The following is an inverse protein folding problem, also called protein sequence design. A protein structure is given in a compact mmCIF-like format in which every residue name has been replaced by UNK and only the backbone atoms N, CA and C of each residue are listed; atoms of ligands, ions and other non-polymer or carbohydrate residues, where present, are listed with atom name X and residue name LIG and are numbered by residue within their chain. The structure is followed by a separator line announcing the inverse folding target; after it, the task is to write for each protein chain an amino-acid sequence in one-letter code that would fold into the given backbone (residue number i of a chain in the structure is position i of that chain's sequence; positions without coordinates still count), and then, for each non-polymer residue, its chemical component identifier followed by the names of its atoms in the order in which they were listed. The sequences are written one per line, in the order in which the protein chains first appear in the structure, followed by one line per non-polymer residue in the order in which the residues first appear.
data_IF_645128946362
#
_entry.id   IF_645128946362
#
_cell.length_a   1.000
_cell.length_b   1.000
_cell.length_c   1.000
_cell.angle_alpha   90.00
_cell.angle_beta   90.00
_cell.angle_gamma   90.00
#
_symmetry.space_group_name_H-M   'P 1'
#
loop_
_entity.id
_entity.type
_entity.pdbx_description
1 polymer ?
#
# COMPACT_ATOMS: atom_id res chain seq x y z
N UNK A 1 -26.76 -30.45 -30.41
CA UNK A 1 -25.74 -30.86 -29.31
C UNK A 1 -25.54 -29.65 -28.40
N UNK A 2 -25.52 -29.56 -27.40
CA UNK A 2 -25.40 -28.96 -25.72
C UNK A 2 -24.35 -29.13 -24.89
N UNK A 3 -23.63 -28.13 -24.30
CA UNK A 3 -22.99 -28.09 -22.94
C UNK A 3 -21.59 -28.49 -23.24
N UNK A 4 -20.93 -27.30 -23.62
CA UNK A 4 -19.65 -27.50 -22.46
C UNK A 4 -20.52 -26.45 -21.42
N UNK A 5 -20.41 -26.79 -20.14
CA UNK A 5 -20.16 -25.98 -18.62
C UNK A 5 -18.71 -26.97 -17.53
N UNK A 6 -17.57 -26.32 -17.74
CA UNK A 6 -17.04 -26.50 -16.62
C UNK A 6 -17.38 -25.84 -15.49
N UNK A 7 -18.40 -26.91 -14.15
CA UNK A 7 -18.31 -26.30 -13.21
C UNK A 7 -16.85 -26.13 -12.38
N UNK A 8 -16.65 -24.65 -12.18
CA UNK A 8 -16.02 -24.57 -10.83
C UNK A 8 -16.65 -24.97 -9.60
N UNK A 9 -15.87 -25.95 -9.07
CA UNK A 9 -16.12 -26.01 -7.47
C UNK A 9 -16.34 -24.99 -6.55
N UNK A 10 -17.12 -24.72 -5.66
CA UNK A 10 -17.01 -23.37 -4.91
C UNK A 10 -16.34 -23.42 -3.21
N UNK A 11 -15.46 -25.00 -3.34
CA UNK A 11 -14.15 -25.08 -2.63
C UNK A 11 -13.24 -24.78 -2.73
N UNK A 12 -12.86 -25.03 -4.23
CA UNK A 12 -11.82 -24.42 -4.73
C UNK A 12 -11.56 -22.79 -4.97
N UNK A 13 -12.38 -22.06 -5.04
CA UNK A 13 -12.81 -21.04 -5.06
C UNK A 13 -12.31 -20.16 -3.57
N UNK A 14 -12.82 -20.70 -2.53
CA UNK A 14 -12.87 -20.66 -0.90
C UNK A 14 -11.60 -20.53 -0.72
N UNK A 15 -10.78 -21.62 -1.09
CA UNK A 15 -9.29 -21.83 -1.16
C UNK A 15 -8.29 -21.09 -1.47
N UNK A 16 -8.40 -20.61 -2.70
CA UNK A 16 -7.62 -19.32 -3.03
C UNK A 16 -7.92 -17.92 -2.75
N UNK A 17 -9.15 -18.01 -2.11
CA UNK A 17 -9.38 -16.68 -1.64
C UNK A 17 -8.77 -16.28 -0.43
N UNK A 18 -8.66 -17.46 0.53
CA UNK A 18 -8.18 -17.92 1.49
C UNK A 18 -6.78 -17.75 1.80
N UNK A 19 -5.84 -18.31 0.42
CA UNK A 19 -4.56 -17.89 -0.10
C UNK A 19 -4.13 -16.52 0.17
N UNK A 20 -4.91 -15.66 -0.96
CA UNK A 20 -4.97 -14.20 -1.20
C UNK A 20 -5.01 -13.54 -0.12
N UNK A 21 -6.04 -13.81 0.84
CA UNK A 21 -5.82 -13.18 2.08
C UNK A 21 -4.46 -13.17 3.23
N UNK A 22 -4.23 -14.31 3.16
CA UNK A 22 -3.15 -14.58 4.26
C UNK A 22 -1.86 -13.84 3.16
N UNK A 23 -1.49 -13.69 1.84
CA UNK A 23 -0.87 -12.98 1.50
C UNK A 23 -0.95 -11.30 1.48
N UNK A 24 -2.19 -11.05 1.46
CA UNK A 24 -2.28 -9.51 2.32
C UNK A 24 -1.82 -9.20 3.54
N UNK A 25 -2.43 -10.18 4.19
CA UNK A 25 -2.43 -10.75 6.10
C UNK A 25 -0.54 -9.84 6.06
N UNK A 26 0.22 -10.84 5.15
CA UNK A 26 1.70 -10.76 5.47
C UNK A 26 2.37 -9.71 4.79
N UNK A 27 1.61 -9.06 3.50
CA UNK A 27 1.98 -7.82 2.94
C UNK A 27 2.20 -6.55 4.31
N UNK A 28 0.63 -6.43 5.07
CA UNK A 28 0.60 -5.04 5.90
C UNK A 28 1.39 -5.65 6.99
N UNK A 29 1.61 -6.90 7.62
CA UNK A 29 2.77 -6.96 8.66
C UNK A 29 3.89 -6.80 8.20
N UNK A 30 4.23 -7.04 7.09
CA UNK A 30 5.69 -6.14 6.34
C UNK A 30 5.78 -4.57 6.84
N UNK A 31 4.39 -3.89 6.15
CA UNK A 31 4.76 -2.64 5.98
C UNK A 31 4.49 -2.07 7.37
N UNK A 32 4.02 -2.58 8.31
CA UNK A 32 3.83 -2.55 9.75
C UNK A 32 5.55 -2.29 10.37
N UNK A 33 5.97 -3.30 10.07
CA UNK A 33 7.49 -3.44 10.53
C UNK A 33 8.35 -2.35 9.85
N UNK A 34 7.93 -1.82 8.73
CA UNK A 34 9.04 -0.87 8.44
C UNK A 34 8.25 0.30 9.08
N UNK A 35 7.15 0.30 8.98
CA UNK A 35 6.71 1.92 9.92
C UNK A 35 7.16 2.11 10.94
N UNK A 36 7.04 1.33 12.01
CA UNK A 36 7.87 1.54 13.26
C UNK A 36 8.71 1.62 13.47
N UNK A 37 9.68 0.75 12.65
CA UNK A 37 11.41 1.46 12.20
C UNK A 37 11.58 2.56 11.98
N UNK A 38 11.18 3.21 11.17
CA UNK A 38 11.07 4.70 10.84
C UNK A 38 10.49 5.64 11.66
N UNK A 39 9.58 5.37 13.01
CA UNK A 39 9.29 6.00 13.79
C UNK A 39 10.26 6.18 14.66
N UNK A 40 11.20 4.74 14.63
CA UNK A 40 12.20 4.85 16.01
C UNK A 40 13.61 5.53 15.45
N UNK A 41 13.72 6.65 14.62
CA UNK A 41 14.57 6.70 13.55
C UNK A 41 14.72 8.12 13.87
N UNK A 42 15.87 8.95 13.78
CA UNK A 42 15.83 10.30 13.86
C UNK A 42 16.50 11.18 12.81
N UNK A 43 15.06 10.80 11.78
CA UNK A 43 15.74 10.79 10.62
C UNK A 43 14.29 11.62 10.12
N UNK A 44 14.55 13.08 9.24
CA UNK A 44 13.50 13.68 8.72
C UNK A 44 12.28 12.92 7.94
N UNK A 45 11.48 13.58 8.18
CA UNK A 45 10.06 12.88 7.96
C UNK A 45 10.16 12.28 6.77
N UNK A 46 10.91 13.52 5.21
CA UNK A 46 11.10 12.79 4.01
C UNK A 46 12.17 11.73 3.70
N UNK A 47 13.17 11.90 4.69
CA UNK A 47 13.93 10.34 4.78
C UNK A 47 13.20 9.05 4.94
N UNK A 48 12.27 9.13 5.97
CA UNK A 48 11.45 7.95 6.90
C UNK A 48 10.45 7.94 5.80
N UNK A 49 9.91 8.42 4.81
CA UNK A 49 8.61 8.43 4.15
C UNK A 49 9.33 7.53 2.47
N UNK A 50 10.53 8.06 2.74
CA UNK A 50 11.35 7.44 0.64
C UNK A 50 11.79 6.00 1.74
N UNK A 51 12.55 5.84 2.65
CA UNK A 51 12.60 4.49 3.04
C UNK A 51 11.50 3.12 3.13
N UNK A 52 10.71 4.25 3.32
CA UNK A 52 9.73 3.53 3.75
C UNK A 52 9.03 2.74 2.71
N UNK A 53 8.63 3.65 1.49
CA UNK A 53 8.05 3.68 0.40
C UNK A 53 8.69 2.84 -0.64
N UNK A 54 10.22 3.01 -0.66
CA UNK A 54 11.07 2.02 -1.17
C UNK A 54 11.02 0.69 -0.76
N UNK A 55 11.02 0.57 0.77
CA UNK A 55 10.82 -0.78 1.04
C UNK A 55 9.56 -1.54 0.43
N UNK A 56 8.20 -1.03 0.76
CA UNK A 56 7.12 -1.38 0.12
C UNK A 56 7.18 -1.60 -1.29
N UNK A 57 7.80 -0.77 -2.14
CA UNK A 57 7.55 -0.97 -3.53
C UNK A 57 8.33 -2.29 -3.79
N UNK A 58 9.80 -2.30 -3.13
CA UNK A 58 10.45 -3.30 -3.59
C UNK A 58 9.66 -4.72 -3.14
N UNK A 59 9.16 -4.88 -2.31
CA UNK A 59 8.60 -6.04 -1.64
C UNK A 59 7.07 -6.20 -2.66
N UNK A 60 6.79 -5.36 -3.23
CA UNK A 60 5.68 -5.68 -4.14
C UNK A 60 5.88 -5.65 -5.61
N UNK A 61 6.98 -5.24 -5.88
CA UNK A 61 7.67 -5.77 -7.07
C UNK A 61 7.72 -6.88 -7.64
N UNK A 62 8.84 -7.70 -6.38
CA UNK A 62 8.91 -9.22 -6.17
C UNK A 62 8.27 -9.89 -6.94
N UNK A 63 6.76 -9.65 -6.90
CA UNK A 63 5.85 -10.79 -7.36
C UNK A 63 4.56 -10.39 -7.89
N UNK A 64 5.14 -9.89 -9.76
CA UNK A 64 3.87 -8.79 -10.17
C UNK A 64 2.40 -9.79 -10.38
N UNK A 65 2.85 -10.94 -10.50
CA UNK A 65 1.79 -11.78 -10.96
C UNK A 65 1.05 -12.31 -9.67
N UNK A 66 1.54 -12.45 -8.56
CA UNK A 66 0.59 -12.69 -7.33
C UNK A 66 -0.01 -11.03 -6.74
N UNK A 67 0.87 -10.03 -7.29
CA UNK A 67 0.31 -8.70 -6.73
C UNK A 67 -1.30 -8.86 -7.65
N UNK A 68 -1.13 -8.94 -8.61
CA UNK A 68 -1.90 -8.48 -9.79
C UNK A 68 -3.52 -9.71 -9.37
N UNK A 69 -3.09 -10.70 -8.75
CA UNK A 69 -4.14 -11.60 -7.89
C UNK A 69 -5.07 -10.76 -6.75
N UNK A 70 -4.16 -10.57 -6.30
CA UNK A 70 -4.39 -9.49 -4.93
C UNK A 70 -5.57 -8.58 -5.63
N UNK A 71 -4.76 -7.74 -5.93
CA UNK A 71 -5.42 -6.44 -6.51
C UNK A 71 -7.16 -6.91 -7.56
N UNK A 72 -7.17 -7.84 -7.95
CA UNK A 72 -8.43 -8.30 -9.10
C UNK A 72 -9.06 -8.80 -8.03
N UNK A 73 -8.70 -10.13 -6.93
CA UNK A 73 -9.62 -10.23 -6.21
C UNK A 73 -10.32 -9.40 -5.00
N UNK A 74 -9.30 -7.89 -4.79
CA UNK A 74 -10.18 -7.23 -3.96
C UNK A 74 -9.39 -7.87 -2.41
N UNK A 75 -8.76 -8.55 -2.27
CA UNK A 75 -8.48 -9.04 -1.09
C UNK A 75 -8.08 -8.52 0.03
N UNK A 76 -7.63 -7.23 -0.23
CA UNK A 76 -7.20 -6.40 0.32
C UNK A 76 -8.39 -4.68 0.51
N UNK A 77 -9.04 -5.35 0.20
CA UNK A 77 -10.54 -4.26 0.23
C UNK A 77 -11.20 -4.43 1.82
N UNK A 78 -10.75 -3.34 2.92
CA UNK A 78 -11.08 -3.02 3.46
C UNK A 78 -13.05 -2.95 4.05
N UNK A 79 -13.44 -3.06 2.57
CA UNK A 79 -14.87 -3.17 2.92
C UNK A 79 -15.42 -4.50 2.91
N UNK A 80 -14.63 -5.45 2.31
CA UNK A 80 -14.83 -6.72 2.12
C UNK A 80 -14.38 -7.98 3.22
N UNK A 81 -13.08 -6.82 3.89
CA UNK A 81 -12.55 -7.91 4.94
C UNK A 81 -12.51 -7.24 6.12
N UNK A 82 -13.26 -7.38 7.57
CA UNK A 82 -12.93 -6.16 8.34
C UNK A 82 -11.54 -7.03 9.10
N UNK A 83 -10.88 -7.72 9.02
CA UNK A 83 -9.72 -8.11 8.73
C UNK A 83 -8.61 -7.27 8.51
N UNK A 84 -8.70 -7.14 7.11
CA UNK A 84 -7.90 -6.11 6.56
C UNK A 84 -7.97 -5.15 7.26
N UNK A 85 -9.65 -4.35 7.30
CA UNK A 85 -9.92 -2.99 7.91
C UNK A 85 -8.91 -2.57 8.96
N UNK A 86 -8.37 -3.49 10.32
CA UNK A 86 -7.88 -3.56 11.28
C UNK A 86 -6.57 -3.31 10.76
N UNK A 87 -5.65 -4.04 9.51
CA UNK A 87 -4.47 -3.72 9.51
C UNK A 87 -4.32 -2.60 8.48
N UNK A 88 -5.12 -2.06 7.68
CA UNK A 88 -4.90 -0.82 7.26
C UNK A 88 -4.99 0.21 8.40
N UNK A 89 -6.15 0.35 9.17
CA UNK A 89 -6.40 1.14 10.24
C UNK A 89 -4.61 1.30 11.11
N UNK A 90 -4.04 0.16 11.56
CA UNK A 90 -2.73 0.15 11.97
C UNK A 90 -2.07 1.02 11.02
N UNK A 91 -1.66 0.67 9.76
CA UNK A 91 -1.00 0.86 8.48
C UNK A 91 -0.96 2.61 8.51
N UNK A 92 -2.20 2.75 8.70
CA UNK A 92 -2.48 4.64 8.29
C UNK A 92 -2.45 5.31 9.86
N UNK A 93 -2.58 4.62 11.20
CA UNK A 93 -2.36 5.40 11.88
C UNK A 93 -0.88 5.68 12.11
N UNK A 94 0.11 5.21 11.64
CA UNK A 94 1.30 5.14 11.89
C UNK A 94 2.09 5.55 10.46
N UNK A 95 1.22 6.47 9.86
CA UNK A 95 1.91 7.14 8.67
C UNK A 95 0.99 8.28 8.86
N UNK A 96 -0.10 8.55 10.12
CA UNK A 96 -0.39 10.03 10.52
C UNK A 96 0.82 10.62 11.79
N UNK A 97 1.04 9.38 12.53
CA UNK A 97 2.10 9.55 13.75
C UNK A 97 3.63 10.26 13.30
N UNK A 98 4.30 9.61 11.45
CA UNK A 98 5.30 10.01 10.80
C UNK A 98 4.99 11.75 10.85
N UNK A 99 3.55 12.06 10.27
CA UNK A 99 3.08 13.67 9.53
C UNK A 99 2.64 14.20 10.34
N UNK A 100 2.75 13.91 11.72
CA UNK A 100 2.38 15.13 12.96
C UNK A 100 3.99 14.99 13.11
N UNK A 101 4.60 14.26 13.38
CA UNK A 101 6.00 14.79 14.12
C UNK A 101 6.34 15.58 13.33
N UNK A 102 6.28 15.51 11.87
CA UNK A 102 6.70 16.31 10.75
C UNK A 102 6.24 17.63 10.84
N UNK A 103 4.78 17.90 11.38
CA UNK A 103 4.10 19.17 11.36
C UNK A 103 4.49 19.68 12.63
N UNK A 104 4.89 18.99 13.76
CA UNK A 104 5.27 19.93 15.07
C UNK A 104 6.73 20.05 14.58
N UNK A 105 7.77 19.78 14.03
CA UNK A 105 8.96 19.86 14.01
C UNK A 105 9.55 21.02 12.81
N UNK A 106 7.83 20.96 12.16
CA UNK A 106 7.84 22.06 11.19
C UNK A 106 8.54 21.71 9.72
N UNK A 107 8.62 20.27 9.60
CA UNK A 107 8.81 19.93 8.26
C UNK A 107 8.19 19.56 7.38
N UNK A 108 6.74 19.50 7.92
CA UNK A 108 5.72 19.29 6.70
C UNK A 108 4.53 20.66 7.39
N UNK A 109 3.63 21.00 6.10
CA UNK A 109 3.07 22.37 5.97
C UNK A 109 1.72 21.36 7.15
N UNK A 110 1.16 22.63 7.95
CA UNK A 110 0.02 22.75 8.72
C UNK A 110 -0.85 23.18 8.04
N UNK A 111 -0.99 23.71 6.56
CA UNK A 111 -2.42 24.23 5.96
C UNK A 111 -3.11 23.17 5.60
N UNK A 112 -3.02 21.68 5.84
CA UNK A 112 -3.78 20.75 5.62
C UNK A 112 -3.91 19.51 7.67
N UNK A 113 -5.20 19.12 7.53
CA UNK A 113 -4.99 18.28 8.72
C UNK A 113 -3.99 16.94 8.57
N UNK A 114 -3.72 16.78 8.95
CA UNK A 114 -2.37 15.17 9.27
C UNK A 114 -3.46 13.68 8.39
N UNK A 115 -4.34 13.58 9.04
CA UNK A 115 -5.63 13.00 8.24
C UNK A 115 -6.13 12.75 7.02
N UNK A 116 -6.09 14.19 6.25
CA UNK A 116 -6.54 14.75 5.09
C UNK A 116 -4.75 14.26 4.15
N UNK A 117 -3.57 14.50 4.66
CA UNK A 117 -2.40 14.58 4.03
C UNK A 117 -2.15 12.71 4.13
N UNK A 118 -2.50 11.92 5.07
CA UNK A 118 -2.36 10.80 5.23
C UNK A 118 -3.38 9.74 4.05
N UNK A 119 -4.16 10.18 4.19
CA UNK A 119 -5.30 9.87 2.93
C UNK A 119 -4.75 9.99 1.74
N UNK A 120 -4.21 11.26 1.26
CA UNK A 120 -3.89 11.84 -0.47
C UNK A 120 -2.58 10.97 -0.50
N UNK A 121 -1.68 10.76 0.45
CA UNK A 121 -0.41 9.39 0.09
C UNK A 121 -0.65 8.33 -0.23
N UNK A 122 -1.91 7.81 0.74
CA UNK A 122 -1.96 6.40 0.82
C UNK A 122 -3.04 5.87 -0.63
N UNK A 123 -3.98 7.00 -0.93
CA UNK A 123 -4.56 7.02 -2.63
C UNK A 123 -3.60 7.08 -3.05
N UNK A 124 -2.77 8.24 -3.43
CA UNK A 124 -1.75 7.72 -4.74
C UNK A 124 -0.76 6.41 -4.44
N UNK A 125 -0.33 6.70 -3.58
CA UNK A 125 0.04 4.57 -3.36
C UNK A 125 -1.14 3.76 -3.97
N UNK A 126 -1.59 3.82 -3.42
CA UNK A 126 -2.63 2.55 -4.02
C UNK A 126 -3.03 2.75 -5.29
N UNK A 127 -3.24 3.94 -6.16
CA UNK A 127 -3.72 3.95 -7.46
C UNK A 127 -2.03 3.66 -8.16
N UNK A 128 -1.08 4.07 -8.10
CA UNK A 128 0.32 3.67 -8.29
C UNK A 128 0.35 2.02 -8.43
N UNK A 129 0.13 1.13 -7.36
CA UNK A 129 0.59 -0.03 -7.11
C UNK A 129 -1.20 -0.86 -7.92
N UNK A 130 -2.35 -0.12 -7.69
CA UNK A 130 -3.37 -0.67 -8.80
C UNK A 130 -2.81 -0.98 -10.12
N UNK A 131 -2.68 0.38 -10.90
CA UNK A 131 -2.52 0.47 -12.24
C UNK A 131 -0.94 -0.62 -12.77
N UNK A 132 0.13 -0.22 -11.62
CA UNK A 132 1.39 -1.07 -11.97
C UNK A 132 1.06 -2.55 -12.09
N UNK A 133 0.15 -3.23 -11.79
CA UNK A 133 -0.52 -4.87 -11.10
C UNK A 133 -1.14 -5.16 -12.28
N UNK A 134 -2.26 -4.02 -12.71
CA UNK A 134 -3.38 -4.57 -13.70
C UNK A 134 -3.21 -4.00 -14.90
N UNK A 135 -3.01 -2.56 -15.05
CA UNK A 135 -3.46 -1.57 -16.30
C UNK A 135 -2.08 -1.30 -16.90
N UNK A 136 -1.14 -1.77 -17.15
CA UNK A 136 0.23 -1.07 -18.01
C UNK A 136 0.70 -2.44 -18.36
N UNK A 137 0.72 -2.63 -19.25
CA UNK A 137 1.50 -3.58 -20.12
C UNK A 137 2.98 -3.28 -20.45
N UNK A 138 3.74 -4.24 -20.01
CA UNK A 138 5.03 -4.25 -20.09
C UNK A 138 5.99 -4.43 -18.72
N UNK A 139 7.35 -3.84 -18.76
CA UNK A 139 8.20 -4.25 -17.53
C UNK A 139 8.35 -2.67 -17.19
N UNK A 140 7.48 -1.97 -16.24
CA UNK A 140 7.28 -0.63 -15.81
C UNK A 140 7.58 -1.11 -14.34
N UNK A 141 8.71 -0.09 -13.81
CA UNK A 141 9.31 -0.42 -12.41
C UNK A 141 8.38 0.51 -11.38
N UNK A 142 7.82 -0.56 -10.35
CA UNK A 142 7.07 -0.66 -9.35
C UNK A 142 7.69 0.64 -8.47
N UNK A 143 8.58 0.70 -8.39
CA UNK A 143 9.73 1.16 -7.21
C UNK A 143 10.25 3.17 -7.71
N UNK A 144 10.22 2.77 -8.92
CA UNK A 144 10.13 4.32 -10.10
C UNK A 144 9.24 4.57 -9.86
N UNK A 145 8.03 4.49 -10.14
CA UNK A 145 6.94 4.76 -10.37
C UNK A 145 6.39 5.33 -8.29
N UNK A 146 6.45 4.45 -7.61
CA UNK A 146 6.13 4.37 -6.11
C UNK A 146 7.15 5.76 -5.78
N UNK A 147 8.34 5.62 -5.94
CA UNK A 147 9.49 7.41 -6.25
C UNK A 147 8.85 8.09 -6.58
N UNK A 148 8.61 8.65 -7.99
CA UNK A 148 8.42 9.65 -8.78
C UNK A 148 6.72 10.34 -7.64
N UNK A 149 5.54 9.17 -7.41
CA UNK A 149 4.87 9.73 -6.91
C UNK A 149 4.63 10.53 -5.43
N UNK A 150 5.47 9.49 -4.40
CA UNK A 150 6.09 10.08 -2.71
C UNK A 150 6.70 11.64 -3.35
N UNK A 151 8.04 11.63 -4.49
CA UNK A 151 8.60 12.95 -4.37
C UNK A 151 7.68 14.01 -4.93
N UNK A 152 6.60 13.85 -6.12
CA UNK A 152 5.76 14.39 -5.92
C UNK A 152 4.82 15.13 -4.85
N UNK A 153 4.05 14.15 -3.76
CA UNK A 153 3.27 14.48 -2.26
C UNK A 153 4.45 14.90 -1.48
N UNK A 154 5.84 15.07 -1.57
CA UNK A 154 6.74 16.00 -0.92
C UNK A 154 6.71 17.17 -0.73
N UNK A 155 6.95 17.21 -2.52
CA UNK A 155 6.88 18.24 -2.90
C UNK A 155 5.68 19.56 -2.58
N UNK A 156 4.65 19.00 -2.68
CA UNK A 156 3.58 19.73 -2.48
C UNK A 156 3.22 19.86 -0.40
N UNK A 157 3.78 19.00 0.24
CA UNK A 157 3.64 19.19 1.78
C UNK A 157 4.95 19.46 2.58
N UNK A 158 6.20 19.51 2.26
CA UNK A 158 7.39 20.13 2.87
C UNK A 158 7.58 21.77 2.95
N UNK A 159 8.00 21.91 3.94
CA UNK A 159 8.04 23.59 4.05
C UNK A 159 9.49 23.91 4.17
#
# INVERSE_FOLDING_TARGET
MSRFSKSASPHFSASKDAVLREVGRRGYSCIKEHLKTELSSDATTAERLRRMYAGMARDVESDRPLWRAVVLSAAMDPVRSPEMRRLEEIAFSLLREILAEGQERGEVTKAFPVVHLAEFMEGLYTTVVRRWAVDLPGPHSLTERVRSALEFFLKGVQQ
#
